data_IF_835579099070
#
_entry.id   IF_835579099070
#
_cell.length_a   1.000
_cell.length_b   1.000
_cell.length_c   1.000
_cell.angle_alpha   90.00
_cell.angle_beta   90.00
_cell.angle_gamma   90.00
#
_symmetry.space_group_name_H-M   'P 1'
#
loop_
_entity.id
_entity.type
_entity.pdbx_description
1 polymer ?
#
# COMPACT_ATOMS: atom_id res chain seq x y z
N UNK A 1 24.04 22.27 -19.32
CA UNK A 1 22.56 22.22 -19.59
C UNK A 1 22.38 21.14 -18.37
N UNK A 2 21.55 21.56 -17.16
CA UNK A 2 20.94 20.97 -16.19
C UNK A 2 19.39 20.54 -15.85
N UNK A 3 19.22 19.35 -16.77
CA UNK A 3 18.01 19.39 -16.32
C UNK A 3 17.89 17.61 -15.30
N UNK A 4 17.99 17.97 -14.00
CA UNK A 4 17.37 17.27 -13.22
C UNK A 4 15.80 16.95 -13.38
N UNK A 5 15.50 16.06 -14.30
CA UNK A 5 14.54 15.40 -13.94
C UNK A 5 13.25 15.38 -12.79
N UNK A 6 12.65 15.98 -11.99
CA UNK A 6 11.96 15.49 -11.24
C UNK A 6 11.31 13.84 -11.16
N UNK A 7 11.99 12.68 -10.99
CA UNK A 7 10.91 11.36 -10.79
C UNK A 7 10.12 11.84 -9.86
N UNK A 8 8.79 12.37 -10.23
CA UNK A 8 7.73 12.07 -9.48
C UNK A 8 7.52 10.56 -10.02
N UNK A 9 7.50 9.85 -9.15
CA UNK A 9 7.02 8.28 -9.86
C UNK A 9 5.79 8.30 -8.32
N UNK A 10 5.04 8.98 -9.71
CA UNK A 10 3.52 8.43 -9.53
C UNK A 10 2.64 7.83 -8.69
N UNK A 11 1.98 9.00 -7.85
CA UNK A 11 1.18 8.45 -6.61
C UNK A 11 -0.22 7.34 -6.93
N UNK A 12 0.06 7.29 -8.63
CA UNK A 12 -1.50 6.58 -9.62
C UNK A 12 -1.57 4.99 -9.09
N UNK A 13 -1.23 4.37 -8.46
CA UNK A 13 -1.22 2.80 -8.55
C UNK A 13 -0.85 2.18 -7.31
N UNK A 14 -1.91 1.99 -6.27
CA UNK A 14 -2.75 0.98 -5.15
C UNK A 14 -4.17 0.76 -5.21
N UNK A 15 -4.64 2.27 -6.45
CA UNK A 15 -6.36 2.23 -5.92
C UNK A 15 -7.25 1.98 -7.33
N UNK A 16 -7.15 -0.10 -7.51
CA UNK A 16 -8.20 -0.22 -8.32
C UNK A 16 -9.65 -0.01 -7.94
N UNK A 17 -10.34 0.83 -8.51
CA UNK A 17 -11.84 0.99 -7.65
C UNK A 17 -12.80 -0.26 -7.19
N UNK A 18 -13.00 -0.04 -6.22
CA UNK A 18 -13.36 -1.22 -5.50
C UNK A 18 -13.19 -2.59 -4.75
N UNK A 19 -11.89 -2.68 -5.16
CA UNK A 19 -11.25 -3.72 -3.70
C UNK A 19 -9.40 -3.55 -4.05
N UNK A 20 -9.59 -2.59 -2.65
CA UNK A 20 -8.28 -2.36 -2.18
C UNK A 20 -7.93 -4.11 -1.59
N UNK A 21 -6.57 -4.09 -1.54
CA UNK A 21 -5.87 -4.88 -1.24
C UNK A 21 -5.80 -5.19 -0.05
N UNK A 22 -5.42 -4.23 1.07
CA UNK A 22 -5.64 -3.73 2.15
C UNK A 22 -7.21 -4.28 3.04
N UNK A 23 -7.92 -3.54 2.50
CA UNK A 23 -9.34 -4.03 3.33
C UNK A 23 -9.39 -5.46 2.76
N UNK A 24 -9.31 -6.48 2.06
CA UNK A 24 -9.23 -7.91 1.50
C UNK A 24 -7.98 -8.55 3.03
N UNK A 25 -6.71 -7.80 3.04
CA UNK A 25 -6.04 -8.58 3.91
C UNK A 25 -6.39 -8.38 5.26
N UNK A 26 -7.15 -7.24 5.38
CA UNK A 26 -7.41 -7.49 6.88
C UNK A 26 -8.77 -8.03 7.32
N UNK A 27 -9.61 -8.14 6.42
CA UNK A 27 -10.99 -8.82 7.26
C UNK A 27 -10.81 -10.47 6.97
N UNK A 28 -9.34 -10.31 5.78
CA UNK A 28 -9.24 -11.93 6.21
C UNK A 28 -8.11 -12.26 7.38
N UNK A 29 -7.41 -11.77 7.53
CA UNK A 29 -7.20 -11.49 9.39
C UNK A 29 -8.18 -11.17 10.36
N UNK A 30 -9.23 -11.29 10.31
CA UNK A 30 -9.85 -10.57 11.26
C UNK A 30 -10.20 -9.67 12.21
N UNK A 31 -9.27 -8.62 11.35
CA UNK A 31 -9.16 -7.26 12.06
C UNK A 31 -10.44 -6.68 11.71
N UNK A 32 -10.81 -5.52 12.56
CA UNK A 32 -11.51 -4.30 12.74
C UNK A 32 -11.01 -2.96 12.38
N UNK A 33 -11.27 -2.06 11.60
CA UNK A 33 -10.51 -0.59 11.53
C UNK A 33 -9.80 -0.37 12.73
N UNK A 34 -10.55 -0.07 13.78
CA UNK A 34 -10.35 -0.01 14.98
C UNK A 34 -9.16 -0.84 15.37
N UNK A 35 -9.16 -2.03 15.60
CA UNK A 35 -7.81 -3.09 16.12
C UNK A 35 -7.16 -2.62 15.18
N UNK A 36 -6.83 -2.92 13.54
CA UNK A 36 -5.82 -2.35 12.85
C UNK A 36 -5.70 -1.00 13.29
N UNK A 37 -6.00 0.13 13.56
CA UNK A 37 -5.87 1.52 13.80
C UNK A 37 -4.57 1.42 15.39
N UNK A 38 -5.19 0.26 15.95
CA UNK A 38 -4.40 0.57 17.20
C UNK A 38 -2.98 -0.61 16.91
N UNK A 39 -3.12 -1.36 16.48
CA UNK A 39 -1.80 -1.91 15.79
C UNK A 39 -0.59 -1.24 15.22
N UNK A 40 -1.28 -0.70 13.67
CA UNK A 40 -0.44 0.23 13.06
C UNK A 40 -0.21 1.62 13.89
N UNK A 41 -0.82 2.30 14.77
CA UNK A 41 -0.52 3.40 15.46
C UNK A 41 -1.12 4.73 14.17
N UNK A 42 -2.69 4.47 13.34
CA UNK A 42 -3.01 4.94 12.57
C UNK A 42 -4.55 5.74 12.92
N UNK A 43 -4.64 6.63 12.80
CA UNK A 43 -6.17 6.91 12.75
C UNK A 43 -7.15 6.05 11.99
N UNK A 44 -8.15 5.78 12.57
CA UNK A 44 -9.38 5.19 12.05
C UNK A 44 -9.59 5.62 10.60
N UNK A 45 -10.10 6.78 10.41
CA UNK A 45 -9.88 8.14 9.26
C UNK A 45 -8.63 7.86 8.24
N UNK A 46 -7.40 7.89 8.47
CA UNK A 46 -6.48 7.43 7.61
C UNK A 46 -6.75 6.01 6.76
N UNK A 47 -6.99 5.37 7.88
CA UNK A 47 -7.28 3.37 7.19
C UNK A 47 -8.14 3.50 6.71
N UNK A 48 -9.18 4.28 6.57
CA UNK A 48 -10.75 4.45 5.79
C UNK A 48 -9.91 5.01 4.69
N UNK A 49 -9.60 6.08 4.20
CA UNK A 49 -8.73 6.70 3.42
C UNK A 49 -8.29 5.70 2.62
N UNK A 50 -6.72 5.29 2.77
CA UNK A 50 -6.47 3.90 2.41
C UNK A 50 -6.86 3.49 1.73
N UNK A 51 -7.61 2.83 2.45
CA UNK A 51 -8.66 1.67 1.60
C UNK A 51 -9.73 2.28 0.76
N UNK A 52 -10.32 3.48 0.75
CA UNK A 52 -11.28 3.79 -0.29
C UNK A 52 -9.97 4.45 -1.71
N UNK A 53 -8.63 4.46 -1.20
CA UNK A 53 -7.79 4.77 -2.28
C UNK A 53 -7.85 6.47 -2.37
N UNK A 54 -8.01 7.08 -1.43
CA UNK A 54 -7.81 8.69 -1.31
C UNK A 54 -6.57 8.69 -0.74
N UNK A 55 -5.98 7.96 -0.06
CA UNK A 55 -4.78 8.51 0.69
C UNK A 55 -3.62 7.12 -0.07
N UNK A 56 -2.86 7.29 0.06
CA UNK A 56 -1.41 6.46 -0.73
C UNK A 56 -0.11 6.86 0.09
N UNK A 57 0.13 7.38 1.14
CA UNK A 57 1.25 7.73 1.27
C UNK A 57 1.86 6.98 2.22
N UNK A 58 3.26 6.30 1.34
CA UNK A 58 4.12 5.12 1.25
C UNK A 58 4.79 4.96 3.13
N UNK A 59 4.68 6.24 3.62
CA UNK A 59 4.98 6.04 5.03
C UNK A 59 4.05 5.29 6.41
N UNK A 60 2.70 5.29 5.71
CA UNK A 60 1.32 4.72 6.28
C UNK A 60 1.24 3.62 5.65
N UNK A 61 1.30 3.11 4.40
CA UNK A 61 1.72 1.78 4.01
C UNK A 61 2.49 0.97 4.58
N UNK A 62 4.04 1.31 4.71
CA UNK A 62 4.72 0.31 5.52
C UNK A 62 4.72 0.47 7.01
N UNK A 63 4.11 1.30 7.76
CA UNK A 63 3.55 1.47 9.34
C UNK A 63 2.77 0.33 9.05
N UNK A 64 1.72 -0.07 8.39
CA UNK A 64 0.70 -1.12 8.04
C UNK A 64 0.67 -2.39 7.67
N UNK A 65 2.47 -2.33 6.99
CA UNK A 65 2.67 -3.96 6.57
C UNK A 65 3.31 -4.51 7.26
N UNK A 66 4.24 -3.65 8.00
CA UNK A 66 5.12 -3.78 9.66
C UNK A 66 4.43 -4.57 10.31
N UNK A 67 2.71 -3.75 10.54
CA UNK A 67 2.46 -4.15 11.90
C UNK A 67 1.42 -5.60 11.40
N UNK A 68 1.27 -5.85 10.31
CA UNK A 68 0.50 -6.68 9.61
C UNK A 68 1.68 -8.09 9.25
N UNK A 69 2.86 -7.60 9.82
CA UNK A 69 3.71 -8.48 9.86
C UNK A 69 4.34 -9.18 7.59
N UNK A 70 3.96 -8.39 7.30
CA UNK A 70 3.59 -8.36 5.73
C UNK A 70 5.09 -8.22 4.71
N UNK A 71 5.20 -8.16 4.06
CA UNK A 71 5.79 -7.88 3.15
C UNK A 71 5.42 -6.32 2.37
N UNK A 72 6.52 -5.15 2.29
CA UNK A 72 5.96 -3.82 1.63
C UNK A 72 4.97 -3.78 0.52
N UNK A 73 5.73 -5.02 -0.78
CA UNK A 73 5.21 -5.33 -1.65
C UNK A 73 4.19 -5.69 -2.05
N UNK A 74 3.45 -6.02 -1.00
CA UNK A 74 1.82 -6.70 -1.46
C UNK A 74 1.10 -5.44 -1.21
N UNK A 75 2.23 -4.87 -0.35
CA UNK A 75 1.02 -3.24 -0.48
C UNK A 75 1.16 -1.86 -1.33
N UNK A 76 2.39 -2.12 -1.36
CA UNK A 76 3.13 -0.85 -2.00
C UNK A 76 3.02 -0.92 -3.58
N UNK A 77 3.06 -2.15 -4.00
CA UNK A 77 3.28 -2.85 -5.12
C UNK A 77 3.65 -1.32 -6.92
N UNK A 78 5.27 -1.25 -6.70
CA UNK A 78 5.59 -0.54 -7.67
C UNK A 78 5.37 -1.83 -8.66
N UNK A 79 4.31 -1.34 -10.04
CA UNK A 79 4.29 -3.28 -10.60
C UNK A 79 5.82 -3.86 -10.73
N UNK A 80 5.64 -4.95 -10.25
CA UNK A 80 6.39 -5.95 -11.04
C UNK A 80 6.89 -6.21 -11.96
N UNK A 81 7.88 -5.28 -12.66
CA UNK A 81 8.18 -5.67 -14.18
C UNK A 81 8.79 -6.73 -13.63
N UNK A 82 7.84 -8.37 -13.93
CA UNK A 82 8.44 -9.83 -13.93
C UNK A 82 9.18 -9.89 -15.32
N UNK A 83 10.08 -9.24 -15.35
CA UNK A 83 11.17 -9.98 -16.30
C UNK A 83 11.62 -11.13 -15.60
N UNK A 84 10.92 -11.85 -16.21
CA UNK A 84 11.53 -13.57 -16.29
C UNK A 84 12.56 -13.63 -17.16
N UNK A 85 13.64 -13.55 -16.67
CA UNK A 85 14.88 -13.89 -17.67
C UNK A 85 14.17 -15.50 -18.47
N UNK A 86 14.14 -15.35 -19.77
CA UNK A 86 14.04 -16.35 -20.58
C UNK A 86 15.48 -17.27 -20.48
N UNK A 87 15.38 -18.16 -19.58
CA UNK A 87 16.56 -18.66 -19.84
C UNK A 87 16.54 -20.04 -20.87
N UNK A 88 18.00 -19.73 -21.74
CA UNK A 88 18.08 -20.61 -23.06
C UNK A 88 17.58 -22.23 -22.91
#
# INVERSE_FOLDING_TARGET
MPNTARNAVSSEMIAAPGYNALKAVRETRGYTIEELSLTCGLAVGEIIDIEDGRDADPVKLRRIASALQMPEEELISVPAVESRPTRQ
#
